data_IF_326543453427
#
_entry.id   IF_326543453427
#
_cell.length_a   1.000
_cell.length_b   1.000
_cell.length_c   1.000
_cell.angle_alpha   90.00
_cell.angle_beta   90.00
_cell.angle_gamma   90.00
#
_symmetry.space_group_name_H-M   'P 1'
#
loop_
_entity.id
_entity.type
_entity.pdbx_description
1 polymer ?
#
# COMPACT_ATOMS: atom_id res chain seq x y z
N UNK A 1 -48.14 29.67 0.48
CA UNK A 1 -46.67 29.94 0.67
C UNK A 1 -45.66 29.11 1.85
N UNK A 2 -46.42 28.37 2.58
CA UNK A 2 -45.60 27.71 3.99
C UNK A 2 -45.87 26.21 3.13
N UNK A 3 -46.60 25.45 2.59
CA UNK A 3 -46.96 24.37 2.01
C UNK A 3 -45.48 24.05 0.94
N UNK A 4 -45.26 25.15 0.03
CA UNK A 4 -44.29 25.16 -0.69
C UNK A 4 -43.01 25.32 -0.04
N UNK A 5 -42.76 26.12 0.74
CA UNK A 5 -41.17 25.98 1.46
C UNK A 5 -41.03 24.49 2.23
N UNK A 6 -42.24 24.00 2.69
CA UNK A 6 -42.13 23.09 3.69
C UNK A 6 -41.70 21.22 2.10
N UNK A 7 -42.27 21.35 1.06
CA UNK A 7 -41.96 20.49 -0.17
C UNK A 7 -40.63 20.81 -0.63
N UNK A 8 -39.97 22.14 -0.54
CA UNK A 8 -38.72 22.69 -0.98
C UNK A 8 -37.85 21.83 0.31
N UNK A 9 -37.58 21.99 1.40
CA UNK A 9 -37.08 21.59 2.61
C UNK A 9 -36.64 19.64 2.40
N UNK A 10 -38.18 19.29 2.40
CA UNK A 10 -38.49 18.31 2.40
C UNK A 10 -37.43 17.46 1.45
N UNK A 11 -37.94 18.20 -0.03
CA UNK A 11 -36.94 17.37 -1.36
C UNK A 11 -35.64 17.62 -0.66
N UNK A 12 -34.99 19.12 -0.39
CA UNK A 12 -33.39 18.72 -0.03
C UNK A 12 -32.93 17.87 1.10
N UNK A 13 -33.13 17.71 1.67
CA UNK A 13 -33.15 16.66 3.02
C UNK A 13 -33.06 15.27 2.08
N UNK A 14 -34.28 15.02 1.08
CA UNK A 14 -34.47 13.36 0.55
C UNK A 14 -32.37 13.70 -0.17
N UNK A 15 -32.46 14.83 -1.27
CA UNK A 15 -31.22 14.73 -2.04
C UNK A 15 -30.17 14.55 -1.35
N UNK A 16 -29.77 14.49 -0.12
CA UNK A 16 -28.55 14.38 1.04
C UNK A 16 -28.14 12.93 1.55
N UNK A 17 -29.11 12.18 1.19
CA UNK A 17 -29.69 11.00 1.72
C UNK A 17 -28.89 9.44 0.63
N UNK A 18 -28.91 9.84 -0.71
CA UNK A 18 -28.65 9.35 -1.81
C UNK A 18 -27.13 8.72 -2.60
N UNK A 19 -26.39 9.63 -2.00
CA UNK A 19 -25.22 9.58 -2.65
C UNK A 19 -24.07 9.29 -1.55
N UNK A 20 -23.65 8.02 -2.12
CA UNK A 20 -22.31 6.93 -1.72
C UNK A 20 -22.12 6.24 -1.06
N UNK A 21 -21.81 5.08 -0.77
CA UNK A 21 -21.71 3.78 -0.29
C UNK A 21 -20.77 4.33 0.89
N UNK A 22 -21.33 3.07 2.16
CA UNK A 22 -20.54 3.68 3.77
C UNK A 22 -19.63 2.59 3.94
N UNK A 23 -18.04 2.84 3.46
CA UNK A 23 -17.10 1.64 3.50
C UNK A 23 -16.68 1.77 5.25
N UNK A 24 -16.41 1.06 5.89
CA UNK A 24 -16.09 0.37 7.31
C UNK A 24 -14.69 -0.46 7.03
N UNK A 25 -13.35 0.71 7.86
CA UNK A 25 -12.09 -0.03 7.66
C UNK A 25 -12.06 -1.15 8.78
N UNK A 26 -11.06 -2.04 7.90
CA UNK A 26 -10.85 -2.82 8.96
C UNK A 26 -10.35 -2.62 10.01
N UNK A 27 -9.78 -3.82 11.06
CA UNK A 27 -9.35 -2.98 12.06
C UNK A 27 -9.64 -1.76 12.80
N UNK A 28 -9.54 -0.45 12.19
CA UNK A 28 -9.88 0.47 12.97
C UNK A 28 -11.58 0.85 13.25
N UNK A 29 -12.22 0.03 12.21
CA UNK A 29 -13.42 0.48 12.51
C UNK A 29 -13.96 2.05 11.95
N UNK A 30 -13.43 2.55 11.69
CA UNK A 30 -12.91 3.84 11.40
C UNK A 30 -14.42 3.92 9.65
N UNK A 31 -15.43 4.57 9.80
CA UNK A 31 -16.44 4.74 8.56
C UNK A 31 -15.82 6.14 7.83
N UNK A 32 -16.05 5.69 6.44
CA UNK A 32 -15.85 6.58 5.54
C UNK A 32 -17.26 6.39 4.49
N UNK A 33 -17.09 7.40 4.00
CA UNK A 33 -18.42 7.34 2.86
C UNK A 33 -17.60 8.04 1.43
N UNK A 34 -17.92 6.85 0.32
CA UNK A 34 -17.48 7.13 -0.72
C UNK A 34 -18.45 7.06 -1.63
N UNK A 35 -18.63 8.33 -2.85
CA UNK A 35 -18.92 8.35 -4.26
C UNK A 35 -18.84 7.51 -5.20
N UNK A 36 -17.73 6.82 -5.27
CA UNK A 36 -17.64 5.63 -6.31
C UNK A 36 -17.88 3.93 -5.48
N UNK A 37 -18.17 3.13 -6.14
CA UNK A 37 -18.33 1.86 -5.80
C UNK A 37 -16.91 0.90 -6.17
N UNK A 38 -17.02 -0.60 -5.50
CA UNK A 38 -15.48 -1.17 -5.71
C UNK A 38 -15.33 -1.43 -7.31
N UNK A 39 -16.50 -1.68 -8.00
CA UNK A 39 -16.29 -2.20 -9.36
C UNK A 39 -15.84 -0.59 -10.35
N UNK A 40 -15.93 0.48 -9.78
CA UNK A 40 -15.89 1.54 -10.84
C UNK A 40 -14.60 1.57 -10.22
N UNK A 41 -13.76 2.06 -8.60
CA UNK A 41 -12.62 2.18 -8.65
C UNK A 41 -11.62 0.51 -9.36
N UNK A 42 -11.99 -0.54 -8.89
CA UNK A 42 -10.89 -1.36 -9.17
C UNK A 42 -11.06 -1.63 -11.16
N UNK A 43 -11.79 -1.27 -12.05
CA UNK A 43 -11.98 -0.79 -13.60
C UNK A 43 -10.56 0.28 -13.61
N UNK A 44 -11.23 1.38 -13.18
CA UNK A 44 -10.03 2.30 -13.14
C UNK A 44 -8.58 2.31 -12.54
N UNK A 45 -8.68 1.14 -11.71
CA UNK A 45 -7.12 1.41 -11.52
C UNK A 45 -6.61 0.07 -12.02
N UNK A 46 -7.51 -1.08 -12.60
CA UNK A 46 -6.98 -2.17 -13.62
C UNK A 46 -6.20 -1.14 -14.86
N UNK A 47 -7.22 -0.17 -15.26
CA UNK A 47 -6.92 0.64 -16.71
C UNK A 47 -5.40 1.34 -16.66
N UNK A 48 -5.40 2.15 -15.30
CA UNK A 48 -4.40 2.95 -15.04
C UNK A 48 -2.93 2.39 -14.73
N UNK A 49 -2.96 1.04 -14.16
CA UNK A 49 -2.21 -0.15 -14.03
C UNK A 49 -1.89 -0.63 -15.15
N UNK A 50 -2.31 -0.85 -15.47
CA UNK A 50 -2.35 -1.77 -17.24
C UNK A 50 -1.52 -0.19 -18.36
N UNK A 51 -1.95 0.73 -18.15
CA UNK A 51 -1.16 1.78 -19.15
C UNK A 51 0.37 2.33 -18.47
N UNK A 52 0.64 2.07 -17.15
CA UNK A 52 1.83 2.35 -16.44
C UNK A 52 3.05 1.12 -16.87
N UNK A 53 2.42 -0.50 -16.83
CA UNK A 53 3.15 -1.37 -16.96
C UNK A 53 3.65 -1.48 -18.58
N UNK A 54 2.76 -0.46 -19.32
CA UNK A 54 3.42 -1.00 -20.65
C UNK A 54 4.51 0.30 -20.76
N UNK A 55 5.03 1.21 -19.77
CA UNK A 55 5.86 1.74 -20.10
C UNK A 55 7.29 1.48 -18.59
N UNK A 56 7.15 0.73 -18.08
CA UNK A 56 7.46 0.39 -16.99
C UNK A 56 8.66 -0.81 -17.44
N UNK A 57 9.68 -0.41 -17.12
CA UNK A 57 10.87 -1.65 -17.14
C UNK A 57 10.97 -2.37 -16.22
N UNK A 58 10.57 -3.47 -15.93
CA UNK A 58 10.63 -4.16 -15.15
C UNK A 58 12.33 -4.62 -15.01
N UNK A 59 12.65 -5.11 -13.39
CA UNK A 59 14.16 -5.32 -12.86
C UNK A 59 14.66 -6.95 -13.62
N UNK A 60 15.62 -6.50 -14.42
CA UNK A 60 16.55 -7.68 -14.33
C UNK A 60 16.81 -8.98 -13.45
N UNK A 61 17.09 -7.84 -12.45
CA UNK A 61 17.72 -8.40 -10.87
C UNK A 61 16.69 -9.36 -10.08
N UNK A 62 17.25 -11.09 -10.56
CA UNK A 62 15.80 -11.95 -10.15
C UNK A 62 15.41 -12.43 -8.80
N UNK A 63 16.86 -12.20 -7.99
CA UNK A 63 16.75 -12.22 -6.97
C UNK A 63 15.72 -10.88 -6.01
N UNK A 64 15.98 -10.10 -6.50
CA UNK A 64 15.67 -9.15 -5.98
C UNK A 64 13.93 -8.78 -6.23
N UNK A 65 13.57 -9.49 -7.70
CA UNK A 65 12.37 -9.38 -7.60
C UNK A 65 11.65 -10.76 -7.03
N UNK A 66 12.44 -12.03 -6.38
CA UNK A 66 11.81 -13.06 -5.85
C UNK A 66 11.72 -12.72 -4.71
N UNK A 67 12.37 -11.57 -3.87
CA UNK A 67 12.09 -10.97 -2.37
C UNK A 67 10.68 -10.30 -2.69
N UNK A 68 10.22 -9.75 -3.98
CA UNK A 68 9.78 -8.38 -3.66
C UNK A 68 8.35 -9.40 -3.48
N UNK A 69 8.21 -10.42 -4.55
CA UNK A 69 7.34 -11.18 -4.33
C UNK A 69 6.91 -12.06 -3.35
N UNK A 70 7.77 -12.59 -2.82
CA UNK A 70 7.76 -13.41 -1.51
C UNK A 70 7.33 -12.88 -0.76
N UNK A 71 7.58 -11.69 -0.30
CA UNK A 71 7.46 -10.48 0.73
C UNK A 71 6.16 -10.08 0.60
N UNK A 72 5.90 -9.79 -0.69
CA UNK A 72 3.87 -9.48 -0.99
C UNK A 72 3.49 -10.66 -0.72
N UNK A 73 3.63 -11.71 -1.46
CA UNK A 73 2.59 -12.65 -0.93
C UNK A 73 2.34 -13.53 0.20
N UNK A 74 3.28 -13.02 1.25
CA UNK A 74 2.98 -13.18 2.44
C UNK A 74 2.13 -12.45 3.44
N UNK A 75 2.60 -10.64 3.04
CA UNK A 75 1.43 -10.00 3.78
C UNK A 75 0.22 -10.11 2.86
N UNK A 76 0.23 -10.51 1.33
CA UNK A 76 -1.15 -10.88 0.56
C UNK A 76 -2.52 -11.96 1.94
N UNK A 77 -1.35 -13.20 1.87
CA UNK A 77 -1.86 -14.33 2.57
C UNK A 77 -2.51 -14.00 4.19
N UNK A 78 -1.53 -13.05 4.67
CA UNK A 78 -1.79 -12.24 5.99
C UNK A 78 -3.17 -11.57 6.14
N UNK A 79 -3.05 -10.42 4.94
CA UNK A 79 -4.50 -10.05 4.84
C UNK A 79 -5.67 -10.56 4.43
N UNK A 80 -5.62 -11.61 3.58
CA UNK A 80 -6.59 -12.41 3.49
C UNK A 80 -7.39 -12.98 4.46
N UNK A 81 -6.42 -13.96 5.08
CA UNK A 81 -6.67 -14.36 6.34
C UNK A 81 -7.40 -13.27 7.22
N UNK A 82 -6.97 -12.08 7.70
CA UNK A 82 -7.55 -11.54 8.45
C UNK A 82 -8.88 -10.91 7.94
N UNK A 83 -9.26 -11.17 6.73
CA UNK A 83 -10.53 -10.39 6.06
C UNK A 83 -11.77 -11.11 6.17
N UNK A 84 -10.96 -12.71 5.77
CA UNK A 84 -11.73 -13.87 5.69
C UNK A 84 -12.31 -14.04 7.44
N UNK A 85 -11.85 -13.94 8.49
CA UNK A 85 -12.07 -14.21 9.92
C UNK A 85 -12.68 -13.19 10.71
N UNK A 86 -12.64 -12.07 10.22
CA UNK A 86 -12.91 -11.20 10.45
C UNK A 86 -14.45 -10.40 10.03
N UNK A 87 -15.32 -10.85 9.33
CA UNK A 87 -16.08 -10.78 8.60
C UNK A 87 -16.12 -9.64 7.25
N UNK A 88 -14.93 -9.77 6.48
CA UNK A 88 -14.41 -9.09 5.57
C UNK A 88 -14.60 -9.91 4.46
N UNK A 89 -14.84 -11.19 4.47
CA UNK A 89 -15.07 -12.24 3.50
C UNK A 89 -15.11 -11.55 2.13
N UNK A 90 -16.43 -10.90 1.89
CA UNK A 90 -17.15 -10.08 0.79
C UNK A 90 -15.70 -9.08 0.17
N UNK A 91 -14.67 -8.59 0.70
CA UNK A 91 -13.33 -7.50 0.10
C UNK A 91 -12.51 -8.46 -0.67
N UNK A 92 -12.25 -9.97 -0.10
CA UNK A 92 -11.36 -11.06 -0.99
C UNK A 92 -11.78 -10.64 -2.61
N UNK A 93 -12.87 -10.44 -2.57
CA UNK A 93 -13.34 -10.85 -4.25
C UNK A 93 -12.48 -9.57 -5.23
N UNK A 94 -12.03 -8.31 -4.44
CA UNK A 94 -11.99 -7.06 -4.55
C UNK A 94 -10.30 -7.10 -5.02
N UNK A 95 -9.40 -7.99 -4.53
CA UNK A 95 -8.26 -8.31 -4.52
C UNK A 95 -7.60 -9.36 -5.83
N UNK A 96 -6.65 -9.03 -6.63
CA UNK A 96 -5.83 -9.82 -7.68
C UNK A 96 -4.61 -9.31 -7.45
N UNK A 97 -4.05 -9.96 -6.64
CA UNK A 97 -2.32 -9.80 -6.10
C UNK A 97 -1.23 -9.39 -7.24
N UNK A 98 -0.71 -8.67 -7.08
CA UNK A 98 0.32 -8.55 -8.37
C UNK A 98 1.58 -7.79 -7.87
N UNK A 99 3.00 -8.21 -8.21
CA UNK A 99 4.24 -8.08 -6.81
C UNK A 99 5.23 -7.85 -8.27
N UNK A 100 5.36 -5.90 -8.35
CA UNK A 100 6.35 -5.93 -9.65
C UNK A 100 7.57 -5.23 -8.89
N UNK A 101 8.97 -5.67 -9.30
CA UNK A 101 9.85 -4.64 -9.53
C UNK A 101 10.38 -3.92 -10.17
N UNK A 102 10.04 -3.09 -10.54
CA UNK A 102 10.93 -1.91 -11.79
C UNK A 102 11.66 -1.77 -11.64
N UNK A 103 12.53 -1.36 -12.61
CA UNK A 103 14.27 -0.36 -13.21
C UNK A 103 14.01 0.53 -13.02
N UNK A 104 13.91 1.23 -11.28
CA UNK A 104 13.92 2.88 -11.50
C UNK A 104 14.82 2.60 -10.43
N UNK A 105 15.81 4.01 -10.26
CA UNK A 105 16.47 4.54 -9.01
C UNK A 105 15.66 5.19 -8.01
N UNK A 106 14.50 5.74 -7.95
CA UNK A 106 13.72 6.89 -7.18
C UNK A 106 13.55 5.25 -6.26
N UNK A 107 13.48 5.86 -5.08
CA UNK A 107 13.18 5.22 -3.60
C UNK A 107 11.73 4.96 -3.43
N UNK A 108 10.58 4.57 -4.30
CA UNK A 108 9.01 4.42 -4.33
C UNK A 108 8.69 3.20 -4.12
N UNK A 109 7.16 3.31 -4.07
CA UNK A 109 6.66 1.78 -3.89
C UNK A 109 5.12 2.81 -3.96
N UNK A 110 4.06 1.85 -4.39
CA UNK A 110 2.71 1.75 -4.63
C UNK A 110 1.68 0.71 -4.42
N UNK A 111 0.90 0.24 -3.54
CA UNK A 111 -0.22 -0.11 -3.98
C UNK A 111 -1.56 0.07 -4.82
N UNK A 112 -1.53 0.17 -5.97
CA UNK A 112 -3.27 0.46 -6.41
C UNK A 112 -4.28 -0.35 -6.27
N UNK A 113 -5.69 -0.19 -5.78
CA UNK A 113 -6.75 -0.75 -5.70
C UNK A 113 -6.93 -1.67 -6.50
N UNK A 114 -7.16 -3.23 -5.86
CA UNK A 114 -7.23 -4.36 -5.95
C UNK A 114 -5.89 -5.15 -6.29
N UNK A 115 -5.08 -4.47 -5.31
CA UNK A 115 -3.66 -5.46 -5.22
C UNK A 115 -2.75 -4.72 -6.07
N UNK A 116 -2.57 -4.27 -6.55
CA UNK A 116 -1.53 -4.12 -7.98
C UNK A 116 -0.25 -3.02 -7.26
N UNK A 117 0.79 -3.87 -6.77
CA UNK A 117 1.99 -3.49 -6.34
C UNK A 117 3.11 -3.33 -6.72
N UNK A 118 3.63 -2.14 -6.98
CA UNK A 118 4.94 -1.79 -7.83
C UNK A 118 5.79 -1.62 -6.82
N UNK A 119 7.52 -1.50 -6.57
CA UNK A 119 8.36 -1.41 -6.13
C UNK A 119 9.49 -1.12 -6.97
N UNK A 120 10.21 -0.06 -6.88
CA UNK A 120 11.25 0.49 -7.76
C UNK A 120 12.60 -0.27 -6.93
N UNK A 121 13.23 -0.35 -7.89
CA UNK A 121 14.73 -0.70 -7.65
C UNK A 121 15.42 -0.10 -5.99
N UNK A 122 15.54 1.34 -6.37
CA UNK A 122 15.84 2.61 -5.19
C UNK A 122 15.30 2.50 -4.37
N UNK A 123 14.86 1.82 -4.09
CA UNK A 123 14.04 1.76 -2.39
C UNK A 123 14.62 0.55 -1.57
N UNK A 124 15.24 -0.42 -2.26
CA UNK A 124 15.78 -1.56 -1.64
C UNK A 124 16.65 -1.31 -0.78
N UNK A 125 17.88 -0.33 -1.05
CA UNK A 125 18.89 0.32 -0.17
C UNK A 125 18.44 0.58 1.34
N UNK A 126 17.39 1.55 1.04
CA UNK A 126 16.70 2.12 2.41
C UNK A 126 16.13 0.54 2.97
N UNK A 127 15.53 -0.37 2.65
CA UNK A 127 14.92 -1.53 3.22
C UNK A 127 15.47 -2.19 3.77
N UNK A 128 16.75 -2.43 3.05
CA UNK A 128 17.77 -3.08 3.28
C UNK A 128 17.81 -4.54 3.76
N UNK A 129 16.17 -5.33 4.16
CA UNK A 129 15.96 -6.33 4.09
C UNK A 129 14.39 -6.86 3.95
N UNK A 130 14.38 -8.23 3.99
CA UNK A 130 12.58 -8.48 3.47
C UNK A 130 11.79 -8.05 5.11
N UNK A 131 12.33 -7.51 6.09
CA UNK A 131 11.30 -7.20 7.09
C UNK A 131 11.07 -5.17 7.14
N UNK A 132 12.42 -5.08 6.04
CA UNK A 132 12.22 -2.99 6.20
C UNK A 132 10.93 -3.03 5.09
N UNK A 133 11.19 -3.92 3.66
CA UNK A 133 10.37 -3.91 2.37
C UNK A 133 9.10 -4.65 2.70
N UNK A 134 8.83 -5.75 3.88
CA UNK A 134 7.48 -5.75 4.47
C UNK A 134 6.88 -4.63 5.27
N UNK A 135 7.37 -3.77 5.68
CA UNK A 135 7.20 -2.88 6.84
C UNK A 135 6.52 -1.41 5.39
N UNK A 136 7.31 -1.37 4.22
CA UNK A 136 7.04 -0.79 2.97
C UNK A 136 5.58 -1.19 2.31
N UNK A 137 5.78 -2.57 2.06
CA UNK A 137 4.53 -3.02 1.55
C UNK A 137 3.83 -3.15 2.20
N UNK A 138 3.42 -3.22 3.57
CA UNK A 138 2.23 -3.77 4.92
C UNK A 138 1.38 -2.25 5.16
N UNK A 139 2.60 -1.22 4.72
CA UNK A 139 1.80 0.15 4.92
C UNK A 139 0.79 0.47 3.04
N UNK A 140 1.98 -0.05 2.02
CA UNK A 140 0.93 0.07 0.71
C UNK A 140 -0.49 -0.50 0.98
N UNK A 141 -0.17 -1.67 1.18
CA UNK A 141 -1.39 -2.50 1.26
C UNK A 141 -2.45 -2.11 1.85
N UNK A 142 -1.74 -1.60 3.23
CA UNK A 142 -3.10 -0.86 3.90
C UNK A 142 -3.84 0.29 3.36
N UNK A 143 -3.04 1.30 2.89
CA UNK A 143 -4.02 1.89 1.94
C UNK A 143 -4.84 1.50 0.74
N UNK A 144 -4.23 0.22 0.44
CA UNK A 144 -5.38 -0.43 -0.52
C UNK A 144 -6.96 -1.21 0.51
N UNK A 145 -6.51 -2.08 1.21
CA UNK A 145 -7.38 -2.35 2.58
C UNK A 145 -8.75 -1.13 2.53
N UNK A 146 -8.02 0.03 3.58
CA UNK A 146 -8.63 1.23 3.73
C UNK A 146 -9.32 1.76 2.77
N UNK A 147 -9.63 1.74 1.51
CA UNK A 147 -9.84 2.49 0.35
C UNK A 147 -9.36 3.80 0.13
N UNK A 148 -8.17 3.89 0.87
CA UNK A 148 -7.77 5.45 0.73
C UNK A 148 -7.53 6.51 -0.55
N UNK A 149 -7.66 5.06 -1.60
CA UNK A 149 -8.00 5.68 -2.95
C UNK A 149 -9.03 6.09 -3.12
N UNK A 150 -10.33 5.21 -2.91
CA UNK A 150 -11.24 5.71 -3.35
C UNK A 150 -12.04 6.89 -2.65
N UNK A 151 -11.05 7.21 -0.97
CA UNK A 151 -11.82 8.01 -0.35
C UNK A 151 -11.28 9.50 -1.03
N UNK A 152 -10.05 9.67 -0.98
CA UNK A 152 -9.40 10.85 -2.38
C UNK A 152 -9.97 11.35 -3.85
N UNK A 153 -10.48 9.83 -4.36
CA UNK A 153 -10.62 10.23 -5.12
C UNK A 153 -12.37 10.85 -5.21
N UNK A 154 -13.19 10.13 -3.85
CA UNK A 154 -14.27 10.30 -4.11
C UNK A 154 -14.23 12.25 -2.79
N UNK A 155 -13.68 12.33 -2.59
CA UNK A 155 -13.12 14.13 -2.46
C UNK A 155 -12.87 14.69 -3.22
N UNK A 156 -11.89 14.37 -4.15
CA UNK A 156 -11.72 15.04 -5.28
C UNK A 156 -13.07 15.54 -5.86
N UNK A 157 -14.13 14.68 -6.23
CA UNK A 157 -15.09 14.91 -7.14
C UNK A 157 -16.33 15.44 -5.86
N UNK A 158 -15.85 15.49 -5.25
CA UNK A 158 -16.65 16.54 -4.18
C UNK A 158 -16.15 18.23 -4.56
N UNK A 159 -15.00 18.06 -4.56
CA UNK A 159 -14.69 19.26 -4.36
C UNK A 159 -14.77 20.08 -5.98
N UNK A 160 -15.01 19.37 -7.23
CA UNK A 160 -15.00 19.48 -8.82
C UNK A 160 -16.79 19.81 -8.61
N UNK A 161 -17.44 19.30 -8.01
CA UNK A 161 -18.89 19.55 -7.94
C UNK A 161 -19.12 20.65 -7.20
N UNK A 162 -18.59 20.77 -5.92
CA UNK A 162 -18.60 22.48 -5.16
C UNK A 162 -18.22 23.34 -5.86
N UNK A 163 -17.20 23.41 -6.79
CA UNK A 163 -16.89 24.69 -7.76
C UNK A 163 -17.72 24.42 -8.72
N UNK A 164 -18.26 23.72 -9.48
CA UNK A 164 -19.30 23.36 -10.62
C UNK A 164 -20.19 24.25 -10.24
N UNK A 165 -20.92 24.10 -8.67
CA UNK A 165 -22.33 24.53 -8.87
C UNK A 165 -21.81 25.88 -7.85
N UNK A 166 -21.25 26.14 -7.42
CA UNK A 166 -20.65 27.27 -7.51
C UNK A 166 -20.51 28.59 -8.41
N UNK A 167 -20.59 28.22 -9.74
CA UNK A 167 -20.10 28.81 -10.97
C UNK A 167 -21.13 28.59 -11.97
N UNK A 168 -22.20 28.09 -11.46
CA UNK A 168 -23.65 27.55 -12.61
C UNK A 168 -24.46 27.23 -11.56
N UNK A 169 -25.64 28.17 -11.39
CA UNK A 169 -27.54 27.82 -11.46
C UNK A 169 -27.90 25.83 -11.45
N UNK A 170 -28.04 26.42 -9.92
CA UNK A 170 -28.65 24.40 -9.84
C UNK A 170 -29.68 24.00 -10.91
N UNK A 171 -29.60 24.24 -11.95
CA UNK A 171 -30.23 23.54 -13.13
C UNK A 171 -29.86 22.61 -13.78
N UNK A 172 -28.34 22.70 -13.47
CA UNK A 172 -27.55 21.16 -13.90
C UNK A 172 -27.46 19.88 -13.02
N UNK A 173 -27.61 20.26 -12.17
CA UNK A 173 -27.62 19.38 -11.22
C UNK A 173 -28.43 18.29 -10.41
N UNK A 174 -29.59 18.56 -11.61
CA UNK A 174 -30.67 17.68 -11.73
C UNK A 174 -29.90 16.82 -12.88
N UNK A 175 -29.60 16.65 -13.60
CA UNK A 175 -29.04 15.55 -14.80
C UNK A 175 -27.57 15.17 -14.31
N UNK A 176 -26.87 15.09 -13.21
CA UNK A 176 -26.06 14.41 -12.53
C UNK A 176 -26.61 12.89 -12.30
N UNK A 177 -27.45 12.55 -12.80
CA UNK A 177 -27.89 11.30 -12.56
C UNK A 177 -27.33 10.45 -13.48
N UNK A 178 -26.27 10.80 -14.22
CA UNK A 178 -25.18 10.06 -15.05
C UNK A 178 -23.88 9.45 -14.48
N UNK A 179 -23.76 9.83 -12.59
CA UNK A 179 -22.52 9.24 -12.36
C UNK A 179 -22.67 7.66 -12.26
N UNK A 180 -23.65 7.13 -12.46
CA UNK A 180 -23.79 5.37 -12.47
C UNK A 180 -22.89 5.25 -14.19
N UNK A 181 -22.62 5.29 -14.78
CA UNK A 181 -21.63 4.96 -16.37
C UNK A 181 -20.30 5.20 -15.88
N UNK A 182 -19.62 4.19 -16.36
CA UNK A 182 -18.02 4.38 -16.43
C UNK A 182 -17.32 5.09 -16.91
N UNK A 183 -18.39 6.07 -18.16
CA UNK A 183 -17.95 6.58 -19.00
C UNK A 183 -17.20 8.24 -18.19
N UNK A 184 -18.35 8.31 -17.26
CA UNK A 184 -18.77 9.96 -16.83
C UNK A 184 -17.53 9.69 -15.92
N UNK A 185 -17.64 8.90 -15.33
CA UNK A 185 -16.32 8.83 -14.25
C UNK A 185 -14.84 8.89 -14.78
N UNK A 186 -14.52 8.14 -15.96
CA UNK A 186 -13.31 7.92 -16.82
C UNK A 186 -12.70 9.39 -17.51
N UNK A 187 -14.42 10.29 -17.53
CA UNK A 187 -13.97 11.57 -18.37
C UNK A 187 -13.69 12.49 -17.16
N UNK A 188 -14.48 12.69 -15.99
CA UNK A 188 -14.33 13.52 -14.77
C UNK A 188 -13.17 13.18 -14.09
N UNK A 189 -12.53 11.49 -13.56
CA UNK A 189 -11.10 11.28 -13.88
C UNK A 189 -10.10 11.94 -14.46
N UNK A 190 -10.11 12.14 -16.03
CA UNK A 190 -9.08 12.52 -17.01
C UNK A 190 -8.99 14.18 -16.28
N UNK A 191 -10.59 14.60 -16.25
CA UNK A 191 -10.39 16.23 -16.09
C UNK A 191 -9.40 16.89 -14.70
N UNK A 192 -9.49 15.87 -13.41
CA UNK A 192 -8.72 16.34 -12.10
C UNK A 192 -7.49 16.25 -12.29
N UNK A 193 -7.22 15.19 -13.54
CA UNK A 193 -6.02 14.13 -12.85
C UNK A 193 -5.52 13.22 -12.41
N UNK A 194 -6.58 12.58 -11.89
CA UNK A 194 -6.48 11.77 -10.68
C UNK A 194 -5.73 10.64 -11.18
N UNK A 195 -4.73 10.20 -10.75
CA UNK A 195 -3.84 9.07 -10.73
C UNK A 195 -3.32 8.23 -9.47
N UNK A 196 -3.98 7.02 -9.70
CA UNK A 196 -3.23 6.24 -8.28
C UNK A 196 -1.82 5.59 -8.34
N UNK A 197 -0.75 5.58 -8.71
CA UNK A 197 0.21 5.97 -8.65
C UNK A 197 1.09 6.73 -7.51
N UNK A 198 0.44 7.81 -8.03
CA UNK A 198 0.74 9.66 -7.44
C UNK A 198 -0.11 9.96 -6.38
N UNK A 199 -0.42 8.87 -5.48
CA UNK A 199 -1.73 9.98 -4.34
C UNK A 199 -1.04 10.63 -3.63
N UNK A 200 -1.37 11.53 -3.20
CA UNK A 200 -1.18 12.30 -2.24
C UNK A 200 -2.41 12.12 -0.51
N UNK A 201 -1.71 11.23 0.08
CA UNK A 201 -2.77 10.78 1.27
C UNK A 201 -2.96 12.15 2.15
N UNK A 202 -3.77 12.21 3.22
CA UNK A 202 -4.14 12.75 4.72
C UNK A 202 -3.21 11.86 5.57
N UNK A 203 -2.91 13.24 6.93
CA UNK A 203 -2.24 12.89 8.10
C UNK A 203 -3.00 11.45 8.58
N UNK A 204 -4.35 11.29 8.48
CA UNK A 204 -5.04 10.79 9.46
C UNK A 204 -4.81 9.27 8.74
N UNK A 205 -5.31 9.59 6.90
CA UNK A 205 -4.91 8.18 6.20
C UNK A 205 -3.36 7.50 6.62
N UNK A 206 -2.32 8.30 6.46
CA UNK A 206 -1.08 7.79 6.94
C UNK A 206 -1.04 7.20 8.40
N UNK A 207 -1.72 7.74 9.30
CA UNK A 207 -1.73 7.30 10.28
C UNK A 207 -2.31 5.74 10.34
N UNK A 208 -3.54 5.51 10.19
CA UNK A 208 -4.40 4.20 9.77
C UNK A 208 -3.67 3.74 9.07
N UNK A 209 -3.07 3.83 7.76
CA UNK A 209 -1.99 2.98 7.34
C UNK A 209 -1.02 2.74 7.76
N UNK A 210 -0.12 3.18 8.53
CA UNK A 210 1.13 2.32 9.32
C UNK A 210 -0.15 1.69 10.35
N UNK A 211 -0.81 1.98 11.02
CA UNK A 211 -1.48 1.03 11.92
C UNK A 211 -2.03 -0.11 11.51
N UNK A 212 -2.71 -0.78 10.35
CA UNK A 212 -3.31 -1.57 9.54
C UNK A 212 -1.67 -2.22 9.19
N UNK A 213 -0.58 -1.65 8.46
CA UNK A 213 0.54 -1.81 7.76
C UNK A 213 1.43 -2.34 8.92
N UNK A 214 1.51 -2.13 10.40
CA UNK A 214 2.48 -2.77 11.25
C UNK A 214 1.84 -4.20 11.92
N UNK A 215 0.40 -4.13 11.78
CA UNK A 215 -0.68 -5.52 12.11
C UNK A 215 -0.29 -6.52 10.90
N UNK A 216 -0.34 -6.14 9.63
CA UNK A 216 -0.16 -7.05 8.88
C UNK A 216 1.20 -7.25 8.39
N UNK A 217 2.20 -6.46 8.54
CA UNK A 217 3.63 -7.08 8.75
C UNK A 217 3.74 -7.83 9.54
N UNK A 218 3.24 -8.19 11.27
CA UNK A 218 3.35 -8.52 12.21
C UNK A 218 2.43 -10.20 11.86
N UNK A 219 1.81 -9.81 11.58
CA UNK A 219 1.00 -11.65 10.81
C UNK A 219 1.04 -11.96 9.60
N UNK A 220 2.30 -11.26 8.91
CA UNK A 220 3.72 -11.89 8.03
C UNK A 220 4.31 -12.24 8.51
N UNK A 221 4.38 -12.43 9.77
CA UNK A 221 5.83 -13.01 10.69
C UNK A 221 6.61 -12.32 10.38
N UNK A 222 6.92 -10.54 9.85
CA UNK A 222 8.12 -9.57 9.95
C UNK A 222 8.00 -9.27 11.44
N UNK A 223 9.15 -9.13 11.89
CA UNK A 223 9.03 -8.13 13.72
C UNK A 223 8.39 -6.80 13.33
N UNK A 224 7.17 -6.03 13.88
CA UNK A 224 6.79 -5.01 13.62
C UNK A 224 8.17 -3.73 14.38
N UNK A 225 9.10 -4.40 15.49
CA UNK A 225 9.84 -3.65 16.05
C UNK A 225 11.03 -2.55 15.25
N UNK A 226 11.07 -3.47 14.19
CA UNK A 226 11.84 -2.80 13.15
C UNK A 226 11.23 -2.23 11.88
N UNK A 227 10.10 -1.44 12.11
CA UNK A 227 9.77 -0.30 11.62
C UNK A 227 9.89 1.05 12.38
N UNK A 228 9.95 1.19 13.70
CA UNK A 228 10.48 2.10 13.98
C UNK A 228 12.13 2.96 13.42
N UNK A 229 13.01 2.14 13.77
CA UNK A 229 14.79 2.02 13.11
C UNK A 229 14.06 2.34 11.19
N UNK A 230 13.16 1.52 10.76
CA UNK A 230 13.15 1.40 9.04
C UNK A 230 12.68 3.40 9.32
N UNK A 231 11.44 3.97 9.64
CA UNK A 231 11.22 5.24 9.67
C UNK A 231 11.96 6.36 9.95
N UNK A 232 13.22 5.64 11.26
CA UNK A 232 14.01 6.78 11.86
C UNK A 232 14.86 6.69 10.07
N UNK A 233 15.92 6.10 9.90
CA UNK A 233 16.09 6.06 8.67
C UNK A 233 15.62 6.48 6.96
N UNK A 234 14.32 6.37 7.28
CA UNK A 234 13.94 7.12 6.20
C UNK A 234 14.18 8.40 6.53
N UNK A 235 13.38 9.30 7.47
CA UNK A 235 13.65 10.79 7.75
C UNK A 235 14.75 11.51 7.83
N UNK A 236 16.09 10.29 8.22
CA UNK A 236 17.26 11.04 8.38
C UNK A 236 17.64 11.13 6.50
N UNK A 237 17.53 10.75 6.05
CA UNK A 237 17.69 10.73 4.39
C UNK A 237 16.61 11.50 3.30
N UNK A 238 15.68 11.64 4.39
CA UNK A 238 14.29 12.81 3.53
C UNK A 238 14.70 14.04 3.19
N UNK A 239 15.88 14.75 4.15
CA UNK A 239 16.34 15.55 4.27
C UNK A 239 16.98 16.06 3.80
N UNK A 240 18.03 15.48 2.83
CA UNK A 240 18.72 15.75 1.63
C UNK A 240 18.35 16.23 0.11
N UNK A 241 19.07 16.70 -0.73
CA UNK A 241 18.85 17.09 -2.15
C UNK A 241 18.10 16.01 -3.00
N UNK A 242 17.88 14.73 -2.70
CA UNK A 242 17.72 13.13 -3.24
C UNK A 242 16.66 12.89 -2.18
N UNK A 243 15.38 13.99 -2.37
CA UNK A 243 13.82 13.41 -1.62
C UNK A 243 13.76 12.32 -2.39
N UNK A 244 13.15 11.21 -1.75
CA UNK A 244 12.45 10.10 -1.52
C UNK A 244 11.31 10.55 -2.37
N UNK A 245 10.69 10.26 -3.38
CA UNK A 245 8.88 10.33 -3.48
C UNK A 245 8.40 9.63 -2.86
N UNK A 246 9.03 8.20 -2.05
CA UNK A 246 8.16 8.04 -1.01
C UNK A 246 7.82 8.87 0.37
N UNK A 247 9.22 10.10 0.49
CA UNK A 247 8.88 11.21 1.78
C UNK A 247 8.19 11.91 1.25
N UNK A 248 7.55 12.30 -0.11
CA UNK A 248 7.08 13.85 -0.20
C UNK A 248 5.27 13.10 -0.19
N UNK A 249 5.42 11.89 -0.41
CA UNK A 249 3.93 11.48 -0.61
C UNK A 249 3.10 10.66 0.92
N UNK A 250 4.34 10.15 1.52
CA UNK A 250 4.53 9.61 2.74
C UNK A 250 5.14 10.20 4.15
N UNK A 251 4.44 11.46 4.29
CA UNK A 251 5.72 12.17 5.44
C UNK A 251 5.82 11.74 6.33
N UNK A 252 7.24 11.27 7.22
CA UNK A 252 7.92 10.54 7.83
C UNK A 252 8.09 11.90 8.79
N UNK A 253 7.38 12.14 9.83
CA UNK A 253 8.15 12.89 11.40
C UNK A 253 8.18 12.50 12.56
N UNK A 254 7.77 13.30 13.91
CA UNK A 254 8.77 12.48 15.11
C UNK A 254 7.03 12.02 15.19
N UNK A 255 5.70 12.84 14.97
CA UNK A 255 4.58 12.44 15.27
C UNK A 255 4.11 11.37 14.43
N UNK A 256 4.47 10.38 13.22
CA UNK A 256 4.27 8.91 12.96
C UNK A 256 5.18 8.19 13.90
N UNK A 257 6.83 8.35 14.28
CA UNK A 257 7.32 7.65 15.03
C UNK A 257 6.79 7.27 16.45
N UNK A 258 6.18 8.83 16.99
CA UNK A 258 5.40 8.35 18.40
C UNK A 258 4.19 7.62 18.17
N UNK A 259 3.40 7.73 17.40
CA UNK A 259 2.52 6.99 16.88
C UNK A 259 2.56 5.69 16.84
N UNK A 260 3.75 4.88 15.92
CA UNK A 260 4.12 3.66 15.41
C UNK A 260 4.84 3.01 16.98
N UNK A 261 5.02 3.88 17.90
CA UNK A 261 5.99 3.75 19.04
C UNK A 261 4.47 3.02 20.24
N UNK A 262 3.48 3.88 20.05
CA UNK A 262 2.31 3.42 20.92
C UNK A 262 1.18 2.58 20.28
N UNK A 263 1.85 2.26 18.81
CA UNK A 263 0.63 0.51 18.13
C UNK A 263 1.60 -0.44 18.16
N UNK A 264 3.13 -0.35 18.51
CA UNK A 264 3.74 -1.40 18.97
C UNK A 264 3.12 -3.00 20.25
N UNK A 265 2.45 -2.38 20.88
CA UNK A 265 2.02 -3.32 21.94
C UNK A 265 0.70 -4.15 21.23
N UNK A 266 0.22 -3.47 20.29
CA UNK A 266 -0.98 -3.84 19.80
C UNK A 266 -0.46 -4.74 18.85
N UNK A 267 0.87 -4.27 17.86
CA UNK A 267 1.02 -5.26 16.82
C UNK A 267 1.71 -6.41 17.36
N UNK A 268 2.53 -6.51 18.37
CA UNK A 268 3.19 -7.41 18.63
C UNK A 268 2.04 -8.69 19.10
N UNK A 269 0.84 -8.02 19.67
CA UNK A 269 -0.33 -9.52 19.83
C UNK A 269 -0.48 -10.41 18.13
N UNK A 270 0.01 -9.89 17.09
CA UNK A 270 -0.12 -10.66 15.96
C UNK A 270 1.09 -11.07 15.64
N UNK A 271 2.50 -10.68 16.39
CA UNK A 271 3.55 -11.25 15.79
C UNK A 271 3.72 -12.84 16.38
N UNK A 272 3.84 -13.49 15.59
CA UNK A 272 4.22 -15.13 15.45
C UNK A 272 5.73 -15.24 15.15
N UNK A 273 6.89 -14.75 15.81
CA UNK A 273 8.31 -15.44 15.21
C UNK A 273 8.62 -16.64 14.54
N UNK A 274 9.26 -16.79 13.05
CA UNK A 274 9.37 -17.54 12.55
C UNK A 274 9.99 -18.82 13.52
N UNK A 275 9.48 -20.15 13.40
CA UNK A 275 10.63 -21.05 13.97
C UNK A 275 11.48 -21.03 13.59
N UNK A 276 12.95 -20.95 14.16
CA UNK A 276 13.86 -20.65 13.86
C UNK A 276 14.27 -22.19 13.29
N UNK A 277 14.47 -22.50 12.18
CA UNK A 277 14.77 -23.82 11.89
C UNK A 277 16.71 -24.08 12.98
N UNK A 278 16.36 -25.16 13.42
CA UNK A 278 18.06 -25.82 14.27
C UNK A 278 19.18 -25.51 13.23
N UNK A 279 20.18 -24.49 13.54
CA UNK A 279 20.94 -24.19 12.98
C UNK A 279 21.66 -25.76 12.32
N UNK A 280 21.89 -25.90 11.19
CA UNK A 280 22.47 -27.35 10.42
C UNK A 280 23.99 -27.02 11.06
N UNK A 281 23.93 -27.83 11.90
CA UNK A 281 25.70 -27.78 12.76
C UNK A 281 26.59 -27.95 10.93
N UNK A 282 27.34 -27.01 10.48
CA UNK A 282 28.24 -27.24 9.34
C UNK A 282 29.06 -28.37 9.93
N UNK A 283 28.94 -29.43 9.36
CA UNK A 283 30.09 -30.43 9.61
C UNK A 283 31.25 -30.15 8.68
N UNK A 284 32.12 -29.67 9.49
CA UNK A 284 33.56 -28.98 8.88
C UNK A 284 34.32 -30.40 9.16
N UNK A 285 34.53 -30.62 8.03
CA UNK A 285 34.92 -31.75 7.18
C UNK A 285 36.40 -31.38 7.34
N UNK A 286 37.43 -31.63 8.31
CA UNK A 286 38.63 -31.69 8.09
C UNK A 286 39.48 -32.22 7.66
N UNK A 287 40.16 -32.28 6.06
CA UNK A 287 40.75 -32.77 5.37
C UNK A 287 42.14 -32.89 5.67
N UNK A 288 42.87 -34.21 6.51
CA UNK A 288 43.26 -34.57 6.93
C UNK A 288 45.01 -34.56 5.52
N UNK A 289 45.66 -33.82 5.42
CA UNK A 289 46.74 -33.60 5.02
C UNK A 289 47.59 -34.71 4.82
N UNK A 290 48.14 -35.63 4.24
CA UNK A 290 48.99 -36.93 4.31
C UNK A 290 50.19 -36.62 3.33
N UNK A 291 50.83 -35.99 4.47
CA UNK A 291 52.45 -35.05 4.43
C UNK A 291 53.30 -36.56 3.38
N UNK A 292 53.26 -37.07 2.32
CA UNK A 292 54.00 -38.05 1.52
C UNK A 292 55.78 -37.97 2.02
N UNK A 293 56.63 -38.17 2.58
CA UNK A 293 58.08 -38.15 2.92
C UNK A 293 58.60 -38.65 1.51
N UNK A 294 58.80 -38.07 0.42
CA UNK A 294 60.01 -38.42 -0.53
C UNK A 294 61.50 -39.00 0.01
N UNK A 295 61.61 -39.83 0.20
CA UNK A 295 63.32 -40.44 0.48
C UNK A 295 63.86 -40.20 -0.91
N UNK A 296 65.07 -39.41 -0.71
CA UNK A 296 65.95 -39.26 -1.47
C UNK A 296 67.49 -39.89 -1.53
N UNK A 297 67.40 -41.20 -1.84
CA UNK A 297 68.52 -41.75 -2.22
C UNK A 297 69.68 -41.72 -2.99
N UNK A 298 70.86 -40.99 -1.99
CA UNK A 298 71.89 -40.71 -2.93
C UNK A 298 73.07 -42.01 -3.29
N UNK A 299 73.33 -42.03 -4.80
CA UNK A 299 74.21 -43.23 -5.39
C UNK A 299 75.29 -42.32 -5.65
N UNK A 300 76.58 -42.99 -4.75
CA UNK A 300 77.75 -42.38 -5.34
C UNK A 300 77.92 -43.42 -6.41
N UNK A 301 78.89 -42.87 -7.98
CA UNK A 301 79.93 -43.04 -8.52
C UNK A 301 80.23 -42.30 -9.55
#
# INVERSE_FOLDING_TARGET
>A
MKTIKSLFVLALTLLTAACGTTNTVPITGRKTRLLVDDAQVLSLSSQQYQDYMKGAKLSTNQNNAAMVKRVGQRLASAVETYLNNNGYASELQNFKWEFNLVADNQANAFCMPGGKIVVYEGILPLTQDETGLAIVLGHEIAHAVAKHSAEQLSKQMRQQYAAQIGGAVASQVAQAKGLGNAASLLDMVGQIGFNFANLKYSRDNETEADHLGLIFAAMAGYDPQLAIPFWQRMAQQGGGSNKSELFSDHPSDEKRLAALQKLMPVALKYYTPPVSEPAQKKTTTTKKSTTTKKSTATKKK
#
